data_IF_098545250178
#
_entry.id   IF_098545250178
#
_cell.length_a   1.000
_cell.length_b   1.000
_cell.length_c   1.000
_cell.angle_alpha   90.00
_cell.angle_beta   90.00
_cell.angle_gamma   90.00
#
_symmetry.space_group_name_H-M   'P 1'
#
loop_
_entity.id
_entity.type
_entity.pdbx_description
1 polymer ?
#
# COMPACT_ATOMS: atom_id res chain seq x y z
N UNK A 1 -0.59 0.47 -29.85
CA UNK A 1 -0.17 1.25 -28.60
C UNK A 1 -0.78 0.80 -27.32
N UNK A 2 -2.26 0.74 -27.36
CA UNK A 2 -2.54 0.40 -26.16
C UNK A 2 -1.87 -0.66 -25.76
N UNK A 3 -2.07 -1.85 -26.47
CA UNK A 3 -2.05 -3.40 -26.38
C UNK A 3 -0.65 -3.51 -26.13
N UNK A 4 0.57 -2.88 -26.48
CA UNK A 4 1.92 -2.53 -26.12
C UNK A 4 2.39 -2.49 -24.92
N UNK A 5 1.93 -1.43 -23.95
CA UNK A 5 1.38 -0.78 -22.91
C UNK A 5 1.23 -1.69 -21.85
N UNK A 6 0.03 -2.35 -22.45
CA UNK A 6 -0.84 -3.28 -21.37
C UNK A 6 0.19 -4.71 -21.26
N UNK A 7 0.89 -5.28 -22.31
CA UNK A 7 1.81 -6.00 -22.34
C UNK A 7 2.72 -5.73 -21.62
N UNK A 8 3.56 -4.72 -21.58
CA UNK A 8 4.42 -4.08 -20.44
C UNK A 8 4.49 -4.15 -18.98
N UNK A 9 3.07 -3.43 -19.15
CA UNK A 9 2.71 -3.85 -17.73
C UNK A 9 2.37 -5.18 -16.93
N UNK A 10 1.52 -5.93 -17.80
CA UNK A 10 1.46 -6.95 -17.54
C UNK A 10 2.42 -8.29 -17.19
N UNK A 11 3.41 -8.05 -18.41
CA UNK A 11 5.00 -8.62 -17.74
C UNK A 11 5.85 -8.22 -16.87
N UNK A 12 5.36 -6.74 -16.66
CA UNK A 12 6.21 -5.99 -15.36
C UNK A 12 5.49 -6.43 -13.79
N UNK A 13 4.43 -6.67 -13.66
CA UNK A 13 3.84 -7.00 -12.53
C UNK A 13 4.23 -8.10 -11.99
N UNK A 14 4.27 -9.26 -13.56
CA UNK A 14 4.87 -10.45 -13.64
C UNK A 14 6.23 -10.82 -12.98
N UNK A 15 6.89 -9.94 -13.00
CA UNK A 15 8.21 -9.94 -12.93
C UNK A 15 8.14 -9.47 -11.36
N UNK A 16 7.77 -9.12 -11.29
CA UNK A 16 7.37 -8.21 -9.50
C UNK A 16 7.27 -9.26 -8.92
N UNK A 17 6.51 -10.32 -8.92
CA UNK A 17 5.98 -11.39 -8.27
C UNK A 17 7.45 -12.63 -8.42
N UNK A 18 8.33 -12.62 -9.31
CA UNK A 18 9.61 -13.68 -9.11
C UNK A 18 10.81 -13.34 -8.61
N UNK A 19 10.87 -12.10 -8.74
CA UNK A 19 12.08 -11.13 -8.39
C UNK A 19 12.41 -9.59 -7.54
N UNK A 20 13.31 -9.79 -7.13
CA UNK A 20 13.58 -8.19 -6.72
C UNK A 20 13.83 -6.84 -8.05
N UNK A 21 13.35 -5.30 -7.29
CA UNK A 21 13.58 -4.47 -8.27
C UNK A 21 14.91 -4.43 -8.84
N UNK A 22 15.76 -4.71 -8.33
CA UNK A 22 16.71 -4.27 -8.86
C UNK A 22 18.01 -5.51 -9.80
N UNK A 23 16.88 -6.72 -10.07
CA UNK A 23 17.04 -7.50 -10.61
C UNK A 23 16.65 -7.38 -12.15
N UNK A 24 15.42 -6.92 -12.09
CA UNK A 24 14.66 -6.41 -13.32
C UNK A 24 15.65 -5.97 -14.34
N UNK A 25 15.08 -6.57 -15.39
CA UNK A 25 16.01 -5.37 -16.66
C UNK A 25 14.97 -5.35 -17.78
N UNK A 26 15.37 -3.95 -18.64
CA UNK A 26 14.99 -3.91 -19.78
C UNK A 26 15.02 -5.21 -20.38
N UNK A 27 16.21 -5.54 -20.86
CA UNK A 27 16.10 -6.72 -21.86
C UNK A 27 15.06 -7.88 -21.48
N UNK A 28 15.47 -8.32 -20.07
CA UNK A 28 14.49 -9.41 -20.12
C UNK A 28 12.62 -9.26 -20.03
N UNK A 29 12.35 -7.87 -19.32
CA UNK A 29 11.08 -7.84 -19.47
C UNK A 29 10.23 -7.57 -21.35
N UNK A 30 11.50 -6.68 -21.62
CA UNK A 30 11.02 -6.89 -23.50
C UNK A 30 10.89 -8.27 -24.14
N UNK A 31 11.57 -8.86 -23.41
CA UNK A 31 11.71 -10.55 -24.15
C UNK A 31 10.76 -11.03 -23.68
N UNK A 32 10.21 -10.70 -22.42
CA UNK A 32 8.52 -11.70 -21.97
C UNK A 32 7.74 -11.08 -22.50
N UNK A 33 7.81 -9.69 -22.97
CA UNK A 33 6.89 -9.11 -23.61
C UNK A 33 6.21 -8.93 -24.92
N UNK A 34 7.30 -9.91 -25.86
CA UNK A 34 7.42 -10.06 -26.97
C UNK A 34 7.34 -8.99 -27.68
N UNK A 35 7.98 -8.03 -27.57
CA UNK A 35 8.62 -6.54 -28.09
C UNK A 35 9.72 -6.42 -28.26
N UNK A 36 10.40 -5.29 -28.89
CA UNK A 36 11.84 -4.76 -29.21
C UNK A 36 11.87 -3.40 -28.17
N UNK A 37 13.18 -3.68 -27.72
CA UNK A 37 13.63 -2.32 -27.21
C UNK A 37 13.20 -1.37 -27.34
N UNK A 38 13.63 -0.77 -29.10
CA UNK A 38 12.97 0.36 -29.53
C UNK A 38 11.13 0.36 -29.13
N UNK A 39 10.65 0.08 -29.26
CA UNK A 39 9.67 -0.07 -28.95
C UNK A 39 8.77 0.12 -27.15
N UNK A 40 9.99 -0.53 -26.39
CA UNK A 40 9.81 0.16 -24.98
C UNK A 40 10.23 1.38 -24.75
N UNK A 41 11.27 2.17 -25.55
CA UNK A 41 11.50 3.26 -25.22
C UNK A 41 10.66 4.21 -26.39
N UNK A 42 9.07 4.02 -26.85
CA UNK A 42 8.82 4.52 -27.07
C UNK A 42 7.31 5.01 -26.35
N UNK A 43 7.37 4.17 -25.33
CA UNK A 43 6.63 4.17 -24.00
C UNK A 43 7.16 4.69 -22.84
N UNK A 44 8.45 4.47 -22.70
CA UNK A 44 9.40 4.73 -21.35
C UNK A 44 10.87 5.03 -21.68
N UNK A 45 10.94 6.10 -20.34
CA UNK A 45 12.28 6.39 -20.80
C UNK A 45 13.56 5.78 -19.52
N UNK A 46 12.89 4.29 -18.87
CA UNK A 46 13.42 3.29 -18.27
C UNK A 46 12.63 3.01 -17.10
N UNK A 47 13.07 1.80 -16.64
CA UNK A 47 12.15 1.11 -15.40
C UNK A 47 12.17 2.20 -14.72
N UNK A 48 12.03 2.81 -14.35
CA UNK A 48 11.53 4.21 -12.91
C UNK A 48 10.27 4.82 -13.71
N UNK A 49 10.39 5.35 -14.68
CA UNK A 49 9.22 5.52 -15.19
C UNK A 49 8.12 4.58 -15.44
N UNK A 50 8.17 3.52 -16.23
CA UNK A 50 7.32 2.52 -16.02
C UNK A 50 6.43 2.34 -14.41
N UNK A 51 7.74 2.14 -13.40
CA UNK A 51 7.13 2.08 -12.12
C UNK A 51 6.67 3.07 -11.34
N UNK A 52 6.94 4.82 -11.75
CA UNK A 52 6.54 5.67 -11.51
C UNK A 52 4.71 5.45 -11.93
N UNK A 53 4.47 5.22 -13.28
CA UNK A 53 3.34 4.72 -13.72
C UNK A 53 2.31 3.87 -13.37
N UNK A 54 3.10 2.73 -12.44
CA UNK A 54 2.28 1.69 -11.53
C UNK A 54 2.01 2.10 -10.47
N UNK A 55 2.60 2.85 -9.81
CA UNK A 55 2.51 3.49 -8.33
C UNK A 55 1.33 4.35 -8.56
N UNK A 56 1.51 4.97 -9.87
CA UNK A 56 -0.07 6.32 -9.65
C UNK A 56 -1.18 5.53 -10.24
N UNK A 57 -1.32 4.18 -10.92
CA UNK A 57 -1.99 3.79 -10.86
C UNK A 57 -2.77 2.67 -9.82
N UNK A 58 -1.97 2.24 -8.75
CA UNK A 58 -2.43 1.67 -7.65
C UNK A 58 -2.56 2.76 -6.36
N UNK A 59 -2.45 3.89 -6.51
CA UNK A 59 -2.51 5.12 -5.86
C UNK A 59 -3.31 5.77 -6.28
N UNK A 60 -3.70 5.96 -7.49
CA UNK A 60 -5.01 6.51 -8.17
C UNK A 60 -6.52 5.50 -7.95
N UNK A 61 -6.30 4.32 -7.97
CA UNK A 61 -7.32 3.15 -7.88
C UNK A 61 -7.95 2.90 -5.72
N UNK A 62 -6.55 3.31 -5.10
CA UNK A 62 -7.28 3.76 -3.86
C UNK A 62 -7.85 4.75 -3.52
N UNK A 63 -7.61 6.23 -4.11
CA UNK A 63 -7.85 7.68 -3.74
C UNK A 63 -9.23 8.03 -4.63
N UNK A 64 -9.42 6.78 -5.40
CA UNK A 64 -10.61 7.18 -6.08
C UNK A 64 -12.14 6.29 -4.68
N UNK A 65 -12.04 5.63 -4.24
CA UNK A 65 -12.91 4.95 -2.69
C UNK A 65 -12.75 6.35 -1.68
N UNK A 66 -14.31 6.53 -2.13
CA UNK A 66 -14.80 7.45 -1.02
C UNK A 66 -14.49 6.87 0.61
N UNK A 67 -14.03 7.66 1.28
CA UNK A 67 -13.27 7.25 2.95
C UNK A 67 -14.20 8.56 3.79
N UNK A 68 -14.36 8.21 4.84
CA UNK A 68 -15.04 9.55 6.11
C UNK A 68 -14.14 9.15 7.23
N UNK A 69 -13.94 10.32 7.49
CA UNK A 69 -13.17 10.32 9.10
C UNK A 69 -14.56 10.84 9.93
N UNK A 70 -15.11 11.16 10.03
CA UNK A 70 -16.18 12.12 10.87
C UNK A 70 -16.49 11.68 12.23
N UNK A 71 -16.32 10.05 12.30
CA UNK A 71 -16.32 9.69 13.34
C UNK A 71 -15.74 8.41 13.72
N UNK A 72 -15.71 7.60 15.03
CA UNK A 72 -15.19 6.23 15.19
C UNK A 72 -15.56 5.29 13.94
N UNK A 73 -17.03 5.27 14.11
CA UNK A 73 -17.20 3.88 12.95
C UNK A 73 -16.80 3.79 11.66
N UNK A 74 -16.19 5.25 11.00
CA UNK A 74 -15.98 5.74 9.73
C UNK A 74 -13.89 5.38 9.96
N UNK A 75 -14.01 5.13 11.05
CA UNK A 75 -11.87 4.63 11.60
C UNK A 75 -12.31 3.70 11.41
N UNK A 76 -12.92 2.64 12.04
CA UNK A 76 -12.58 1.43 12.05
C UNK A 76 -13.29 0.85 10.45
N UNK A 77 -14.16 1.53 10.44
CA UNK A 77 -14.73 0.96 8.57
C UNK A 77 -13.27 1.00 7.85
N UNK A 78 -12.30 2.27 7.63
CA UNK A 78 -11.17 2.77 7.06
C UNK A 78 -10.26 1.31 7.53
N UNK A 79 -9.83 0.80 8.83
CA UNK A 79 -9.18 -0.10 8.90
C UNK A 79 -9.24 -1.13 8.64
N UNK A 80 -10.35 -1.72 8.83
CA UNK A 80 -11.04 -3.08 8.22
C UNK A 80 -11.15 -3.06 6.49
N UNK A 81 -11.01 -2.21 5.77
CA UNK A 81 -11.17 -2.09 4.66
C UNK A 81 -9.74 -2.13 4.08
N UNK A 82 -8.37 -1.09 4.76
CA UNK A 82 -7.42 -1.56 4.42
C UNK A 82 -6.95 -3.26 4.49
N UNK A 83 -7.41 -3.69 5.70
CA UNK A 83 -6.67 -5.35 5.97
C UNK A 83 -6.93 -6.04 4.99
N UNK A 84 -8.61 -5.79 4.57
CA UNK A 84 -9.38 -6.98 3.75
C UNK A 84 -9.28 -6.74 2.46
N UNK A 85 -8.81 -5.21 1.90
CA UNK A 85 -8.41 -5.46 0.69
C UNK A 85 -6.76 -5.62 0.47
N UNK A 86 -5.77 -5.92 1.22
CA UNK A 86 -4.68 -6.02 1.27
C UNK A 86 -4.89 -7.40 1.28
N UNK A 87 -5.52 -8.51 2.06
CA UNK A 87 -5.28 -9.64 2.55
C UNK A 87 -5.85 -10.07 0.95
N UNK A 88 -6.45 -9.86 0.51
CA UNK A 88 -7.76 -10.58 -1.07
C UNK A 88 -6.84 -10.05 -2.60
N UNK A 89 -5.89 -9.40 -2.27
CA UNK A 89 -5.38 -8.56 -3.29
C UNK A 89 -4.00 -9.53 -4.23
N UNK A 90 -3.79 -9.40 -5.52
CA UNK A 90 -2.67 -10.02 -6.47
C UNK A 90 -1.38 -10.20 -5.43
N UNK A 91 -0.86 -11.30 -5.77
CA UNK A 91 0.68 -11.67 -5.44
C UNK A 91 1.68 -10.19 -5.15
N UNK A 92 1.41 -9.75 -6.61
CA UNK A 92 2.95 -8.44 -6.55
C UNK A 92 2.30 -7.66 -6.12
N UNK A 93 1.34 -7.31 -5.84
CA UNK A 93 0.61 -6.01 -4.32
C UNK A 93 1.23 -6.03 -3.11
N UNK A 94 1.18 -7.92 -2.69
CA UNK A 94 2.02 -7.94 -1.26
C UNK A 94 3.22 -8.02 -1.14
N UNK A 95 4.14 -8.29 -2.85
CA UNK A 95 5.49 -8.17 -3.10
C UNK A 95 5.59 -6.55 -2.77
N UNK A 96 4.78 -5.93 -3.11
CA UNK A 96 5.13 -4.35 -3.29
C UNK A 96 4.88 -3.78 -1.72
N UNK A 97 4.02 -4.04 -1.23
CA UNK A 97 3.64 -3.91 0.14
C UNK A 97 4.66 -4.41 1.36
N UNK A 98 5.35 -5.96 1.18
CA UNK A 98 5.93 -6.37 1.87
C UNK A 98 7.44 -6.77 1.73
N UNK A 99 8.15 -6.79 0.73
CA UNK A 99 9.43 -6.75 -0.23
C UNK A 99 10.49 -5.93 0.40
N UNK A 100 11.61 -6.18 1.26
CA UNK A 100 12.16 -5.17 1.43
C UNK A 100 12.80 -4.55 0.01
N UNK A 101 12.92 -5.03 -0.72
CA UNK A 101 13.35 -4.90 -2.54
C UNK A 101 12.58 -3.98 -2.86
N UNK A 102 11.10 -3.55 -2.46
CA UNK A 102 10.23 -2.78 -2.92
C UNK A 102 9.34 -1.78 -2.18
N UNK A 103 9.86 -2.03 -0.95
CA UNK A 103 9.24 -0.92 0.49
C UNK A 103 9.31 0.71 -0.03
N UNK A 104 10.61 1.28 -0.57
CA UNK A 104 10.45 2.52 -1.28
C UNK A 104 9.60 2.91 -2.33
N UNK A 105 8.67 1.66 -3.21
CA UNK A 105 8.13 1.79 -4.19
C UNK A 105 6.59 2.31 -3.69
N UNK A 106 6.36 1.23 -2.22
CA UNK A 106 5.23 1.28 -1.48
C UNK A 106 4.92 2.43 -0.77
N UNK A 107 6.38 2.87 -0.28
CA UNK A 107 6.24 4.31 0.35
C UNK A 107 5.64 5.58 -0.16
N UNK A 108 6.20 5.67 -1.37
CA UNK A 108 5.65 6.73 -2.47
C UNK A 108 3.62 6.41 -2.48
N UNK A 109 3.60 5.24 -3.16
CA UNK A 109 2.16 5.26 -3.03
C UNK A 109 1.45 5.36 -1.87
N UNK A 110 1.86 5.03 -0.72
CA UNK A 110 1.36 5.55 0.97
C UNK A 110 1.34 6.99 0.87
N UNK A 111 2.60 7.66 0.60
CA UNK A 111 2.47 9.57 0.45
C UNK A 111 1.52 9.59 -0.19
N UNK A 112 1.52 9.29 -1.16
CA UNK A 112 0.38 9.73 -2.90
C UNK A 112 -0.68 9.95 -1.87
N UNK A 113 -1.49 8.63 -1.14
CA UNK A 113 -2.51 8.56 -0.86
C UNK A 113 -3.21 9.32 0.59
N UNK A 114 -1.79 8.81 1.27
CA UNK A 114 -2.25 9.88 2.69
C UNK A 114 -2.47 11.46 2.51
N UNK A 115 -1.36 12.15 1.52
CA UNK A 115 -1.35 13.43 1.33
C UNK A 115 -2.44 13.91 0.49
N UNK A 116 -3.63 13.04 -0.31
CA UNK A 116 -4.37 13.60 -1.23
C UNK A 116 -5.96 12.86 0.18
N UNK A 117 -5.94 12.35 0.78
CA UNK A 117 -6.54 11.99 2.47
C UNK A 117 -6.42 12.89 2.87
N UNK A 118 -5.18 13.84 3.67
CA UNK A 118 -5.36 14.98 4.08
C UNK A 118 -5.88 16.11 3.83
N UNK A 119 -5.76 16.07 2.02
CA UNK A 119 -5.85 17.37 1.69
C UNK A 119 -7.40 17.38 1.38
N UNK A 120 -7.73 16.56 0.75
CA UNK A 120 -9.91 16.05 0.85
C UNK A 120 -10.33 16.29 2.25
N UNK A 121 -9.81 16.18 2.81
CA UNK A 121 -10.26 15.49 4.73
C UNK A 121 -9.85 16.46 5.27
N UNK A 122 -8.89 17.82 5.34
CA UNK A 122 -8.30 19.15 6.20
C UNK A 122 -9.76 18.96 7.00
N UNK A 123 -9.23 19.57 8.30
CA UNK A 123 -9.84 20.02 9.16
C UNK A 123 -11.25 18.88 9.83
N UNK A 124 -11.04 17.78 9.37
CA UNK A 124 -12.23 16.97 9.66
C UNK A 124 -11.88 16.82 11.29
N UNK A 125 -10.54 16.72 11.89
CA UNK A 125 -10.57 15.92 13.48
C UNK A 125 -10.58 17.55 14.18
N UNK A 126 -10.98 18.77 13.98
CA UNK A 126 -10.76 19.84 14.38
C UNK A 126 -9.39 20.06 15.02
N UNK A 127 -8.32 19.86 14.46
CA UNK A 127 -7.00 20.03 14.76
C UNK A 127 -6.35 21.31 14.09
N UNK A 128 -5.25 21.65 14.98
CA UNK A 128 -4.40 22.38 14.43
C UNK A 128 -3.56 21.26 13.04
N UNK A 129 -3.18 22.15 12.03
CA UNK A 129 -2.82 21.66 9.99
C UNK A 129 -1.79 21.08 10.74
N UNK A 130 -0.66 20.97 11.53
CA UNK A 130 0.24 20.09 11.89
C UNK A 130 -0.11 19.32 12.63
N UNK A 131 -1.11 19.09 13.55
CA UNK A 131 -1.49 18.07 14.58
C UNK A 131 -1.90 16.94 13.23
N UNK A 132 -3.21 17.29 12.42
CA UNK A 132 -3.69 16.91 11.63
C UNK A 132 -2.59 15.88 10.40
N UNK A 133 -1.91 16.39 9.89
CA UNK A 133 -0.71 15.81 9.53
C UNK A 133 -0.33 14.49 10.40
N UNK A 134 0.01 14.67 11.58
CA UNK A 134 0.62 13.77 11.99
C UNK A 134 -0.54 12.45 12.31
N UNK A 135 -2.06 12.72 11.91
CA UNK A 135 -2.37 11.58 12.43
C UNK A 135 -3.09 11.08 10.96
N UNK A 136 -2.94 11.34 9.65
CA UNK A 136 -2.65 10.65 8.24
C UNK A 136 -1.46 9.89 8.29
N UNK A 137 -0.13 10.46 9.20
CA UNK A 137 0.57 9.59 8.87
C UNK A 137 1.13 8.54 9.69
N UNK A 138 0.54 8.89 11.06
CA UNK A 138 0.47 7.75 11.63
C UNK A 138 -0.54 6.23 11.21
N UNK A 139 -1.40 6.62 10.85
CA UNK A 139 -3.04 5.50 9.96
C UNK A 139 -2.09 5.55 9.37
N UNK A 140 -1.20 6.11 8.20
CA UNK A 140 -0.52 5.44 6.78
C UNK A 140 0.62 4.44 7.59
N UNK A 141 1.22 4.64 8.56
CA UNK A 141 2.50 4.09 9.05
C UNK A 141 2.11 3.02 9.70
N UNK A 142 1.30 2.89 10.32
CA UNK A 142 1.02 1.95 11.46
C UNK A 142 0.12 0.55 10.74
N UNK A 143 -0.52 0.82 9.67
CA UNK A 143 -1.55 0.10 8.46
C UNK A 143 -0.69 -0.59 8.10
N UNK A 144 0.38 -0.58 7.56
CA UNK A 144 1.34 -0.53 6.43
C UNK A 144 2.22 -1.78 7.45
N UNK A 145 2.97 -1.35 8.68
CA UNK A 145 3.54 -1.58 9.23
C UNK A 145 2.99 -3.16 10.02
N UNK A 146 1.60 -3.15 10.21
CA UNK A 146 0.59 -4.28 11.08
C UNK A 146 0.48 -4.97 10.01
N UNK A 147 0.33 -4.83 8.76
CA UNK A 147 0.33 -5.98 7.72
C UNK A 147 1.57 -6.43 7.45
N UNK A 148 2.48 -5.99 7.33
CA UNK A 148 3.51 -6.05 7.12
C UNK A 148 4.57 -7.45 8.01
N UNK A 149 4.20 -7.11 9.22
CA UNK A 149 4.68 -8.21 10.56
C UNK A 149 3.78 -9.80 10.51
N UNK A 150 2.17 -9.25 9.79
CA UNK A 150 1.19 -10.09 9.90
C UNK A 150 1.51 -11.21 8.54
N UNK A 151 2.04 -10.64 7.53
CA UNK A 151 2.64 -11.24 6.25
C UNK A 151 4.28 -11.85 6.67
N UNK A 152 4.90 -11.60 7.60
CA UNK A 152 6.42 -11.94 7.78
C UNK A 152 6.31 -13.41 8.69
N UNK A 153 4.84 -13.05 9.63
CA UNK A 153 4.32 -14.05 10.40
C UNK A 153 3.84 -15.69 9.44
N UNK A 154 3.87 -15.40 8.34
CA UNK A 154 2.87 -16.45 7.64
C UNK A 154 1.40 -16.38 7.56
N UNK A 155 0.90 -15.33 7.88
CA UNK A 155 -0.72 -14.85 7.81
C UNK A 155 -0.96 -15.56 8.69
N UNK A 156 -0.95 -16.33 9.99
CA UNK A 156 -1.01 -17.30 10.94
C UNK A 156 -1.83 -17.28 11.75
N UNK A 157 -2.34 -16.18 12.37
CA UNK A 157 -3.09 -15.30 12.91
C UNK A 157 -4.68 -14.78 11.87
N UNK A 158 -5.58 -15.60 12.20
CA UNK A 158 -7.03 -15.52 11.39
C UNK A 158 -7.22 -13.30 11.12
N UNK A 159 -7.81 -13.02 9.74
CA UNK A 159 -7.81 -11.76 9.59
C UNK A 159 -8.53 -11.14 10.07
N UNK A 160 -9.52 -11.43 10.41
CA UNK A 160 -11.10 -11.23 11.27
C UNK A 160 -10.14 -10.60 12.74
N UNK A 161 -8.94 -11.52 13.46
CA UNK A 161 -8.32 -11.29 14.68
C UNK A 161 -7.29 -10.39 14.49
N UNK A 162 -6.76 -10.45 13.26
CA UNK A 162 -5.77 -9.16 12.75
C UNK A 162 -6.37 -7.94 12.76
N UNK A 163 -7.44 -7.52 12.14
CA UNK A 163 -8.55 -6.40 12.09
C UNK A 163 -9.13 -6.51 13.72
N UNK A 164 -9.08 -7.14 14.57
CA UNK A 164 -9.26 -6.69 15.72
C UNK A 164 -8.19 -5.73 16.92
N UNK A 165 -6.70 -6.39 16.58
CA UNK A 165 -5.92 -6.34 17.22
C UNK A 165 -5.33 -4.86 16.39
N UNK A 166 -5.48 -4.62 15.30
CA UNK A 166 -4.91 -3.34 14.71
C UNK A 166 -5.88 -2.27 15.19
N UNK A 167 -7.30 -2.45 14.83
CA UNK A 167 -8.35 -1.70 15.59
C UNK A 167 -8.36 -1.33 16.59
N UNK A 168 -7.62 -1.69 17.87
CA UNK A 168 -7.21 -1.95 19.25
C UNK A 168 -6.24 -0.70 19.27
N UNK A 169 -4.90 -1.04 18.74
CA UNK A 169 -4.09 -0.64 18.56
C UNK A 169 -4.29 0.76 17.83
N UNK A 170 -4.53 1.02 17.03
CA UNK A 170 -4.65 2.61 16.45
C UNK A 170 -5.90 3.14 16.58
N UNK A 171 -7.02 2.89 17.27
CA UNK A 171 -7.89 3.82 18.08
C UNK A 171 -7.62 4.18 19.00
N UNK A 172 -6.93 2.66 20.28
CA UNK A 172 -6.82 2.76 21.73
C UNK A 172 -5.52 2.96 22.18
N UNK A 173 -4.48 2.71 21.14
CA UNK A 173 -2.80 2.26 21.65
C UNK A 173 -2.80 0.84 22.28
N UNK A 174 -1.97 0.63 23.06
CA UNK A 174 -1.18 0.19 24.11
C UNK A 174 -2.23 -0.28 25.53
N UNK A 175 -2.62 0.70 25.67
CA UNK A 175 -3.66 0.76 26.87
C UNK A 175 -4.90 -0.59 26.52
N UNK A 176 -5.12 -0.75 25.10
CA UNK A 176 -5.86 -1.76 24.54
C UNK A 176 -5.71 -3.27 24.52
N UNK A 177 -4.21 -3.43 24.62
CA UNK A 177 -4.08 -5.09 24.81
C UNK A 177 -2.98 -5.07 25.76
N UNK A 178 -2.45 -4.34 26.55
CA UNK A 178 -1.94 -4.55 27.71
C UNK A 178 -2.92 -4.79 29.06
N UNK A 179 -2.85 -6.23 29.54
CA UNK A 179 -3.60 -6.34 30.44
C UNK A 179 -3.14 -5.06 31.59
N UNK A 180 -4.53 -5.01 32.77
CA UNK A 180 -4.41 -4.15 33.36
C UNK A 180 -3.50 -4.47 34.53
N UNK A 181 -2.51 -4.16 35.19
CA UNK A 181 -1.74 -5.21 35.98
C UNK A 181 -2.32 -5.17 37.68
N UNK A 182 -3.70 -5.03 38.02
CA UNK A 182 -4.49 -5.81 38.97
C UNK A 182 -4.70 -7.42 38.59
N UNK A 183 -3.81 -8.23 39.32
CA UNK A 183 -3.73 -9.31 39.53
C UNK A 183 -2.98 -8.94 40.82
N UNK A 184 -3.62 -8.77 41.86
CA UNK A 184 -2.90 -8.85 43.55
C UNK A 184 -4.30 -9.76 44.02
#
# INVERSE_FOLDING_TARGET
MRKTREAIHQTFKEMICEMDYNEITIKELTARAQINRKTFYLHYAGLDDLLEELQNELADNFIKRKVSYSNMNDIRALIRLFFEHAAHMPLFHERLLCSGSYQPVWEKINKKIMEHRRETNRGVFQMDEYAENLVFAYYGANSTLLYRQWVADGKKLPLEDLIEVATKLICNGMSSVVPNGENK
#
